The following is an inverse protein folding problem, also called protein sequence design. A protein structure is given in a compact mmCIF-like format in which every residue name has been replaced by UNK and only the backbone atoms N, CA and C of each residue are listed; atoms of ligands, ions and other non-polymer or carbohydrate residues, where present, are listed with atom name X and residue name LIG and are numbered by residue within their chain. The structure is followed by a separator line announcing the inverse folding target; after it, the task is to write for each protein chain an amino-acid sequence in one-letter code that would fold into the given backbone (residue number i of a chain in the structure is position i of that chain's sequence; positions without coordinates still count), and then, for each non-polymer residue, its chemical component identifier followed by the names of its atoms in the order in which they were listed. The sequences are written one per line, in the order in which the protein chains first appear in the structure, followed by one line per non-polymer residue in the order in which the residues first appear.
data_IF_270424298671
#
_entry.id   IF_270424298671
#
_cell.length_a   1.000
_cell.length_b   1.000
_cell.length_c   1.000
_cell.angle_alpha   90.00
_cell.angle_beta   90.00
_cell.angle_gamma   90.00
#
_symmetry.space_group_name_H-M   'P 1'
#
loop_
_entity.id
_entity.type
_entity.pdbx_description
1 polymer ?
#
# COMPACT_ATOMS: atom_id res chain seq x y z
N UNK A 1 -5.26 14.69 14.25
CA UNK A 1 -4.49 14.70 12.76
C UNK A 1 -4.41 13.46 12.53
N UNK A 2 -4.63 13.18 11.16
CA UNK A 2 -4.91 11.90 10.81
C UNK A 2 -3.53 11.86 9.85
N UNK A 3 -2.44 10.74 10.14
CA UNK A 3 -0.98 10.92 9.81
C UNK A 3 -0.89 11.22 7.98
N UNK A 4 -0.41 12.04 8.09
CA UNK A 4 -0.56 12.74 6.25
C UNK A 4 0.96 12.08 6.15
N UNK A 5 0.28 11.43 5.09
CA UNK A 5 1.62 10.49 4.69
C UNK A 5 2.27 11.48 3.78
N UNK A 6 3.62 11.28 2.78
CA UNK A 6 3.86 12.36 2.05
C UNK A 6 3.34 11.71 0.75
N UNK A 7 3.56 12.93 -0.20
CA UNK A 7 3.32 12.55 -1.76
C UNK A 7 3.63 11.29 -2.25
N UNK A 8 4.78 10.68 -1.98
CA UNK A 8 5.47 9.48 -2.29
C UNK A 8 4.20 7.81 -1.96
N UNK A 9 4.17 8.56 -0.41
CA UNK A 9 3.93 6.99 0.27
C UNK A 9 1.73 7.39 -0.19
N UNK A 10 1.26 8.32 -0.25
CA UNK A 10 -0.05 8.46 -0.61
C UNK A 10 -0.21 7.60 -1.99
N UNK A 11 0.94 8.05 -3.33
CA UNK A 11 0.68 7.34 -4.19
C UNK A 11 1.07 5.82 -4.60
N UNK A 12 2.02 5.39 -3.59
CA UNK A 12 2.26 4.00 -2.96
C UNK A 12 0.69 3.44 -2.84
N UNK A 13 -0.34 3.61 -1.69
CA UNK A 13 -0.96 3.87 -1.34
C UNK A 13 -2.20 3.79 -2.43
N UNK A 14 -1.95 4.82 -3.05
CA UNK A 14 -3.32 4.36 -4.24
C UNK A 14 -2.92 3.41 -5.52
N UNK A 15 -1.72 3.04 -5.68
CA UNK A 15 -1.84 1.72 -6.17
C UNK A 15 -1.56 0.47 -6.07
N UNK A 16 -1.37 0.75 -4.33
CA UNK A 16 -1.73 -0.79 -3.57
C UNK A 16 -2.81 -0.67 -3.43
N UNK A 17 -4.10 0.18 -3.26
CA UNK A 17 -5.88 0.32 -3.39
C UNK A 17 -6.03 -0.53 -4.37
N UNK A 18 -5.50 -0.07 -5.75
CA UNK A 18 -5.56 -0.69 -6.91
C UNK A 18 -5.09 -2.28 -7.08
N UNK A 19 -4.38 -2.81 -6.70
CA UNK A 19 -3.47 -3.79 -6.42
C UNK A 19 -4.29 -4.56 -5.65
N UNK A 20 -5.38 -4.17 -4.44
CA UNK A 20 -5.68 -5.23 -3.68
C UNK A 20 -7.74 -4.99 -4.02
N UNK A 21 -7.90 -4.85 -5.56
CA UNK A 21 -9.04 -4.48 -5.79
C UNK A 21 -9.53 -5.96 -5.98
N UNK A 22 -9.35 -6.71 -5.80
CA UNK A 22 -9.82 -8.57 -6.16
C UNK A 22 -8.97 -9.48 -4.86
N UNK A 23 -8.56 -8.48 -3.95
CA UNK A 23 -8.45 -9.20 -2.74
C UNK A 23 -7.29 -10.13 -2.48
N UNK A 24 -6.52 -10.28 -3.85
CA UNK A 24 -5.43 -10.96 -4.08
C UNK A 24 -4.35 -10.43 -4.88
N UNK A 25 -2.61 -9.72 -4.29
CA UNK A 25 -1.81 -9.39 -4.83
C UNK A 25 -1.09 -10.53 -5.86
N UNK A 26 -1.14 -10.37 -7.05
CA UNK A 26 -0.62 -11.24 -8.31
C UNK A 26 0.86 -11.06 -8.07
N UNK A 27 2.22 -12.12 -8.29
CA UNK A 27 3.41 -11.83 -8.38
C UNK A 27 3.35 -10.68 -9.44
N UNK A 28 3.15 -10.19 -10.20
CA UNK A 28 3.16 -9.38 -11.06
C UNK A 28 2.73 -7.91 -10.65
N UNK A 29 1.45 -8.01 -10.03
CA UNK A 29 1.48 -6.14 -9.13
C UNK A 29 2.23 -6.44 -8.17
N UNK A 30 2.56 -7.33 -7.34
CA UNK A 30 3.81 -7.20 -6.21
C UNK A 30 5.36 -6.68 -6.87
N UNK A 31 5.26 -6.88 -8.13
CA UNK A 31 6.59 -6.94 -8.77
C UNK A 31 6.28 -5.18 -9.26
N UNK A 32 5.26 -4.72 -9.45
CA UNK A 32 4.76 -3.48 -9.96
C UNK A 32 4.56 -2.73 -8.80
N UNK A 33 4.39 -3.05 -7.46
CA UNK A 33 4.34 -2.25 -6.27
C UNK A 33 5.82 -2.05 -5.97
N UNK A 34 6.58 -2.99 -5.97
CA UNK A 34 8.56 -3.20 -5.71
C UNK A 34 8.93 -2.34 -6.38
N UNK A 35 8.76 -2.17 -7.73
CA UNK A 35 8.66 -0.85 -8.84
C UNK A 35 9.04 0.46 -8.62
N UNK A 36 7.21 0.31 -8.19
CA UNK A 36 6.86 1.95 -7.74
C UNK A 36 7.87 2.46 -6.61
N UNK A 37 7.59 1.51 -5.63
CA UNK A 37 8.21 1.95 -4.12
C UNK A 37 9.78 1.83 -4.38
N UNK A 38 10.54 1.37 -5.36
CA UNK A 38 11.37 2.15 -5.82
C UNK A 38 11.67 3.09 -6.42
N UNK A 39 10.98 3.33 -7.20
CA UNK A 39 10.90 4.73 -8.20
C UNK A 39 10.12 6.10 -7.18
N UNK A 40 9.11 5.72 -5.97
CA UNK A 40 9.17 6.64 -5.29
C UNK A 40 10.37 6.44 -3.74
N UNK A 41 11.60 6.12 -3.77
CA UNK A 41 12.52 6.27 -3.15
C UNK A 41 11.90 5.46 -1.68
N UNK A 42 10.92 5.19 -1.44
CA UNK A 42 10.42 4.06 -0.42
C UNK A 42 11.75 2.68 -0.11
N UNK A 43 11.70 2.99 1.05
CA UNK A 43 12.32 1.63 1.71
C UNK A 43 11.42 0.48 2.30
N UNK A 44 12.06 -0.58 2.41
CA UNK A 44 10.89 -1.85 2.51
C UNK A 44 10.43 -2.25 3.73
N UNK A 45 10.81 -1.30 4.40
CA UNK A 45 10.78 -1.19 6.38
C UNK A 45 9.01 -0.19 6.42
N UNK A 46 9.10 0.84 4.73
CA UNK A 46 8.22 1.94 4.89
C UNK A 46 6.93 1.43 4.07
N UNK A 47 7.44 0.51 2.91
CA UNK A 47 6.60 -0.32 2.01
C UNK A 47 5.95 -1.08 3.10
N UNK A 48 6.27 -1.91 3.59
CA UNK A 48 5.56 -2.82 4.55
C UNK A 48 4.78 -2.38 5.58
N UNK A 49 5.12 -0.69 6.28
CA UNK A 49 4.20 0.05 7.43
C UNK A 49 2.61 0.25 6.42
N UNK A 50 3.23 0.96 5.42
CA UNK A 50 1.71 1.63 4.48
C UNK A 50 1.06 0.24 4.30
N UNK A 51 1.43 -0.89 3.81
CA UNK A 51 0.79 -2.13 3.22
C UNK A 51 -0.32 -2.68 4.53
N UNK A 52 0.86 -3.18 5.76
CA UNK A 52 -0.11 -3.06 7.11
C UNK A 52 -1.01 -1.97 7.64
N UNK A 53 -0.53 -1.03 7.72
CA UNK A 53 -1.56 0.33 7.78
C UNK A 53 -3.17 0.49 6.88
N UNK A 54 -2.45 -0.07 5.62
CA UNK A 54 -3.99 -0.20 4.80
C UNK A 54 -4.79 -1.34 5.26
N UNK A 55 -3.90 -2.37 4.99
CA UNK A 55 -4.71 -3.68 5.42
C UNK A 55 -5.24 -3.24 7.02
N UNK A 56 -5.38 -2.58 7.91
CA UNK A 56 -5.49 -2.82 9.30
C UNK A 56 -6.86 -1.62 9.09
N UNK A 57 -6.70 -0.54 8.27
CA UNK A 57 -7.48 0.48 8.42
C UNK A 57 -8.79 0.12 7.20
N UNK A 58 -8.92 -1.21 6.33
CA UNK A 58 -9.74 -1.62 5.27
C UNK A 58 -10.55 -2.55 5.83
N UNK A 59 -9.78 -3.91 6.58
CA UNK A 59 -10.14 -4.87 7.38
C UNK A 59 -11.46 -4.03 9.04
N UNK A 60 -11.04 -3.07 8.89
CA UNK A 60 -11.62 -2.52 9.97
C UNK A 60 -13.44 -2.54 9.68
N UNK A 61 -13.92 -2.56 8.29
CA UNK A 61 -15.29 -2.32 8.24
C UNK A 61 -15.65 -3.97 7.65
N UNK A 62 -14.93 -5.00 7.96
CA UNK A 62 -15.23 -6.96 7.98
C UNK A 62 -15.77 -7.27 9.33
N UNK A 63 -15.73 -6.62 10.74
CA UNK A 63 -16.29 -7.10 12.12
C UNK A 63 -17.97 -6.89 11.87
N UNK A 64 -18.67 -7.60 11.20
CA UNK A 64 -20.27 -7.52 11.60
C UNK A 64 -20.43 -8.94 11.88
#
# INVERSE_FOLDING_TARGET
MPESFTSEEQKYLEVYEMAMDDDVITTKERRMLEFQAKSLNLGPSRVQHLESWFDSNTNTDEEE
#
